data_IF_316292400183
#
_entry.id   IF_316292400183
#
_cell.length_a   1.000
_cell.length_b   1.000
_cell.length_c   1.000
_cell.angle_alpha   90.00
_cell.angle_beta   90.00
_cell.angle_gamma   90.00
#
_symmetry.space_group_name_H-M   'P 1'
#
loop_
_entity.id
_entity.type
_entity.pdbx_description
1 polymer ?
#
# COMPACT_ATOMS: atom_id res chain seq x y z
N UNK A 1 1.34 14.64 -15.33
CA UNK A 1 0.06 15.04 -15.18
C UNK A 1 -0.58 14.43 -14.20
N UNK A 2 -1.43 15.07 -13.51
CA UNK A 2 -2.48 14.05 -12.34
C UNK A 2 -3.19 13.34 -13.17
N UNK A 3 -3.63 12.18 -12.54
CA UNK A 3 -4.97 11.21 -12.95
C UNK A 3 -5.83 11.01 -11.30
N UNK A 4 -6.91 11.01 -11.22
CA UNK A 4 -7.30 10.43 -9.60
C UNK A 4 -7.93 9.07 -10.17
N UNK A 5 -7.86 8.22 -9.13
CA UNK A 5 -8.02 7.19 -9.48
C UNK A 5 -9.18 6.31 -8.05
N UNK A 6 -10.43 5.25 -8.02
CA UNK A 6 -10.48 5.00 -7.38
C UNK A 6 -9.87 3.71 -6.58
N UNK A 7 -9.96 3.20 -5.20
CA UNK A 7 -9.63 1.95 -4.49
C UNK A 7 -10.61 1.39 -4.06
N UNK A 8 -11.18 0.07 -4.13
CA UNK A 8 -12.67 0.58 -2.65
C UNK A 8 -11.67 -1.08 -2.65
N UNK A 9 -11.79 -1.44 -1.00
CA UNK A 9 -11.19 -2.64 -0.58
C UNK A 9 -12.53 -2.73 0.40
N UNK A 10 -12.42 -4.31 0.46
CA UNK A 10 -12.73 -5.34 1.53
C UNK A 10 -11.93 -6.00 2.57
N UNK A 11 -12.08 -5.63 3.60
CA UNK A 11 -11.27 -6.18 4.72
C UNK A 11 -11.71 -6.34 6.30
N UNK A 12 -11.64 -6.58 6.99
CA UNK A 12 -12.33 -7.17 8.39
C UNK A 12 -11.70 -5.82 8.93
N UNK A 13 -12.81 -5.37 9.90
CA UNK A 13 -12.69 -4.09 10.67
C UNK A 13 -11.88 -3.56 11.32
N UNK A 14 -11.00 -4.21 12.13
CA UNK A 14 -9.69 -4.59 13.07
C UNK A 14 -8.94 -3.90 11.96
N UNK A 15 -8.47 -4.18 10.41
CA UNK A 15 -7.30 -3.62 9.58
C UNK A 15 -7.32 -2.27 9.43
N UNK A 16 -8.62 -1.75 9.00
CA UNK A 16 -9.04 -0.28 8.55
C UNK A 16 -8.30 0.76 9.28
N UNK A 17 -7.67 0.88 10.96
CA UNK A 17 -6.97 1.58 11.37
C UNK A 17 -5.76 1.75 10.83
N UNK A 18 -5.34 0.24 10.65
CA UNK A 18 -3.69 0.17 10.34
C UNK A 18 -3.20 0.48 9.12
N UNK A 19 -4.58 -0.12 7.91
CA UNK A 19 -3.76 0.56 6.50
C UNK A 19 -4.65 1.64 6.33
N UNK A 20 -5.42 2.58 6.67
CA UNK A 20 -5.46 3.76 6.40
C UNK A 20 -4.48 4.59 7.38
N UNK A 21 -4.01 4.34 8.36
CA UNK A 21 -2.70 5.32 8.92
C UNK A 21 -1.73 4.53 7.91
N UNK A 22 -1.19 4.05 7.37
CA UNK A 22 -0.07 3.54 6.62
C UNK A 22 -0.28 4.69 5.11
N UNK A 23 -1.62 4.57 5.08
CA UNK A 23 -1.57 5.85 3.43
C UNK A 23 -1.45 7.12 4.08
N UNK A 24 -2.09 7.45 5.16
CA UNK A 24 -2.10 8.95 5.36
C UNK A 24 -0.54 8.99 5.65
N UNK A 25 0.04 8.19 6.59
CA UNK A 25 1.81 8.54 6.53
C UNK A 25 2.46 8.67 5.39
N UNK A 26 2.31 7.95 4.07
CA UNK A 26 2.70 7.76 2.98
C UNK A 26 2.65 9.68 2.02
N UNK A 27 1.22 9.80 2.60
CA UNK A 27 0.73 11.44 2.45
C UNK A 27 1.27 12.17 2.90
N UNK A 28 1.16 11.91 4.51
CA UNK A 28 2.18 13.07 5.06
C UNK A 28 4.02 13.28 4.61
N UNK A 29 4.54 11.88 4.38
CA UNK A 29 5.77 11.63 3.82
C UNK A 29 6.16 12.63 2.26
N UNK A 30 5.18 12.85 1.42
CA UNK A 30 4.89 13.22 0.86
C UNK A 30 5.22 14.70 0.84
N UNK A 31 4.56 15.36 1.49
CA UNK A 31 4.03 16.76 2.36
C UNK A 31 5.27 17.14 2.70
N UNK A 32 5.96 16.56 2.90
CA UNK A 32 6.93 16.58 3.79
C UNK A 32 8.63 16.97 3.41
N UNK A 33 8.47 16.15 2.43
CA UNK A 33 9.54 15.67 2.13
C UNK A 33 10.80 15.45 2.33
N UNK A 34 10.19 13.42 2.95
CA UNK A 34 10.83 12.71 3.84
C UNK A 34 10.51 11.57 3.30
N UNK A 35 11.78 10.87 2.77
CA UNK A 35 11.93 9.24 2.07
C UNK A 35 11.66 8.18 3.43
N UNK A 36 10.96 7.35 3.89
CA UNK A 36 10.97 6.50 4.56
C UNK A 36 9.87 5.16 4.10
N UNK A 37 10.49 3.74 4.70
CA UNK A 37 10.07 2.85 4.65
C UNK A 37 8.81 2.60 5.10
N UNK A 38 7.16 2.46 4.77
CA UNK A 38 6.01 2.65 5.30
C UNK A 38 5.58 1.26 4.71
N UNK A 39 4.96 0.42 5.75
CA UNK A 39 3.99 -1.09 5.46
C UNK A 39 3.41 -1.20 5.94
N UNK A 40 2.00 -2.34 5.94
CA UNK A 40 1.92 -2.93 6.48
C UNK A 40 1.96 -4.69 6.26
N UNK A 41 1.93 -5.53 7.56
CA UNK A 41 2.41 -6.35 7.57
C UNK A 41 1.01 -7.34 7.25
N UNK A 42 1.55 -7.94 5.96
CA UNK A 42 0.95 -8.74 5.31
C UNK A 42 0.34 -10.32 6.07
N UNK A 43 0.13 -10.73 6.93
CA UNK A 43 -0.26 -12.15 7.19
C UNK A 43 -0.60 -13.02 6.14
N UNK A 44 0.39 -14.07 6.44
CA UNK A 44 -0.15 -15.38 5.07
C UNK A 44 -0.66 -16.01 6.13
N UNK A 45 -1.42 -16.53 7.11
CA UNK A 45 -2.09 -17.07 7.63
C UNK A 45 -3.58 -16.88 7.16
N UNK A 46 -3.91 -16.06 6.39
CA UNK A 46 -5.05 -15.73 6.13
C UNK A 46 -5.55 -14.79 6.79
N UNK A 47 -5.44 -14.02 8.01
CA UNK A 47 -6.22 -13.39 8.93
C UNK A 47 -6.26 -12.11 8.10
N UNK A 48 -5.17 -11.61 7.63
CA UNK A 48 -4.99 -10.34 6.78
C UNK A 48 -5.26 -10.27 5.10
N UNK A 49 -6.83 -10.57 5.04
CA UNK A 49 -6.79 -11.24 3.46
C UNK A 49 -7.63 -9.74 2.92
N UNK A 50 -7.35 -8.34 2.32
CA UNK A 50 -7.80 -7.43 1.52
C UNK A 50 -8.01 -8.10 0.42
N UNK A 51 -9.23 -7.33 0.49
CA UNK A 51 -9.88 -7.42 -1.89
C UNK A 51 -10.00 -5.93 -2.02
N UNK A 52 -9.09 -5.81 -3.31
CA UNK A 52 -8.90 -4.61 -3.90
C UNK A 52 -9.41 -4.38 -5.47
N UNK A 53 -10.33 -3.79 -5.73
CA UNK A 53 -10.83 -3.18 -7.28
C UNK A 53 -9.95 -1.98 -7.23
N UNK A 54 -9.74 -1.59 -8.28
CA UNK A 54 -8.49 -0.65 -8.81
C UNK A 54 -9.57 -0.32 -10.19
N UNK A 55 -10.13 1.49 -10.29
CA UNK A 55 -10.91 1.61 -11.32
C UNK A 55 -10.00 1.95 -12.40
N UNK A 56 -8.64 1.97 -12.53
CA UNK A 56 -7.41 1.71 -13.41
C UNK A 56 -6.58 0.74 -14.28
N UNK A 57 -6.40 0.92 -15.04
CA UNK A 57 -5.83 -0.05 -15.62
C UNK A 57 -4.39 -0.17 -15.41
N UNK A 58 -3.02 -1.04 -15.08
CA UNK A 58 -1.68 -0.55 -14.28
C UNK A 58 -1.41 -1.79 -14.70
N UNK A 59 -0.11 -1.54 -15.28
CA UNK A 59 0.95 -2.66 -15.71
C UNK A 59 1.96 -2.85 -14.44
N UNK A 60 1.72 -4.20 -14.16
CA UNK A 60 2.31 -4.80 -12.98
C UNK A 60 3.67 -4.60 -13.28
N UNK A 61 4.35 -3.87 -12.07
CA UNK A 61 6.06 -3.81 -11.73
C UNK A 61 6.16 -4.90 -10.99
N UNK A 62 7.70 -4.76 -10.95
CA UNK A 62 8.57 -6.12 -10.15
C UNK A 62 9.30 -4.99 -8.79
N UNK A 63 9.26 -5.06 -7.56
CA UNK A 63 9.73 -4.55 -6.25
C UNK A 63 11.09 -4.06 -6.85
N UNK A 64 11.33 -3.48 -6.21
CA UNK A 64 13.01 -2.76 -6.41
C UNK A 64 14.36 -3.20 -5.35
N UNK A 65 13.28 -3.90 -3.88
CA UNK A 65 14.00 -4.20 -2.97
C UNK A 65 12.96 -6.01 -2.95
N UNK A 66 14.03 -6.92 -3.20
CA UNK A 66 12.99 -8.15 -3.38
C UNK A 66 13.99 -9.08 -2.16
N UNK A 67 13.59 -8.82 -0.74
CA UNK A 67 14.49 -9.75 0.08
C UNK A 67 13.03 -10.52 0.50
N UNK A 68 13.76 -12.07 1.29
CA UNK A 68 13.29 -13.48 1.35
C UNK A 68 11.48 -13.16 1.97
N UNK A 69 11.34 -12.02 2.76
CA UNK A 69 10.33 -11.72 3.76
C UNK A 69 9.83 -10.03 2.96
N UNK A 70 10.55 -9.14 2.17
CA UNK A 70 9.75 -8.47 1.97
C UNK A 70 10.18 -7.41 1.16
N UNK A 71 9.01 -7.23 0.18
CA UNK A 71 9.12 -6.43 -1.20
C UNK A 71 8.66 -5.13 -0.74
N UNK A 72 9.36 -4.58 -1.46
CA UNK A 72 9.60 -2.76 -1.64
C UNK A 72 9.17 -1.95 -3.15
N UNK A 73 7.85 -1.62 -3.64
CA UNK A 73 7.89 -0.63 -4.47
C UNK A 73 8.35 0.78 -4.32
N UNK A 74 8.98 0.97 -5.09
CA UNK A 74 9.66 2.32 -5.09
C UNK A 74 8.65 3.33 -5.58
N UNK A 75 8.82 4.62 -4.94
CA UNK A 75 7.96 5.67 -5.67
C UNK A 75 8.97 6.63 -6.13
N UNK A 76 10.14 6.52 -6.69
CA UNK A 76 11.00 7.00 -7.26
C UNK A 76 11.58 6.37 -9.45
#
# INVERSE_FOLDING_TARGET
MEKEITIKIKMEERWINDFCSMLKMMENLGDVGSSKIVGIYSDGDGDFRPKFEIDTDFEKVHPKTNKIDMKIYDAE
#
